data_IF_657259983579
#
_entry.id   IF_657259983579
#
_cell.length_a   1.000
_cell.length_b   1.000
_cell.length_c   1.000
_cell.angle_alpha   90.00
_cell.angle_beta   90.00
_cell.angle_gamma   90.00
#
_symmetry.space_group_name_H-M   'P 1'
#
loop_
_entity.id
_entity.type
_entity.pdbx_description
1 polymer ?
#
# COMPACT_ATOMS: atom_id res chain seq x y z
N UNK A 1 45.19 24.68 3.19
CA UNK A 1 43.84 24.94 3.20
C UNK A 1 43.30 23.95 2.00
N UNK A 2 43.92 22.88 1.69
CA UNK A 2 43.40 21.68 1.06
C UNK A 2 42.75 20.53 2.07
N UNK A 3 42.93 20.55 3.00
CA UNK A 3 42.41 18.84 4.35
C UNK A 3 41.43 19.29 4.44
N UNK A 4 40.75 20.56 4.96
CA UNK A 4 39.52 20.73 5.04
C UNK A 4 38.47 20.74 4.05
N UNK A 5 38.84 20.94 2.50
CA UNK A 5 37.97 20.85 1.39
C UNK A 5 37.24 19.27 1.16
N UNK A 6 38.61 18.64 1.91
CA UNK A 6 38.29 17.02 1.45
C UNK A 6 37.23 16.61 2.74
N UNK A 7 37.62 17.14 3.55
CA UNK A 7 36.33 16.91 4.68
C UNK A 7 35.12 17.28 4.23
N UNK A 8 34.77 18.53 3.74
CA UNK A 8 33.26 18.93 3.15
C UNK A 8 33.09 17.96 2.10
N UNK A 9 33.96 17.81 1.07
CA UNK A 9 33.24 16.46 0.21
C UNK A 9 32.77 15.00 0.80
N UNK A 10 33.73 15.06 1.65
CA UNK A 10 32.95 13.35 2.59
C UNK A 10 31.46 13.78 3.42
N UNK A 11 31.23 15.08 3.48
CA UNK A 11 30.63 15.22 4.32
C UNK A 11 29.07 15.66 3.60
N UNK A 12 29.06 15.97 2.37
CA UNK A 12 28.51 16.04 0.86
C UNK A 12 27.95 14.45 0.36
N UNK A 13 28.77 13.52 0.63
CA UNK A 13 28.67 12.13 0.43
C UNK A 13 27.99 11.60 1.28
N UNK A 14 27.68 11.77 2.83
CA UNK A 14 27.01 10.96 3.24
C UNK A 14 25.37 11.39 3.53
N UNK A 15 25.21 12.88 2.97
CA UNK A 15 24.06 13.73 3.06
C UNK A 15 23.48 13.19 1.55
N UNK A 16 24.10 12.60 0.88
CA UNK A 16 23.36 11.92 -0.76
C UNK A 16 22.50 10.30 -0.43
N UNK A 17 22.85 9.82 1.00
CA UNK A 17 22.43 8.13 0.80
C UNK A 17 21.12 8.26 1.78
N UNK A 18 20.70 9.61 2.34
CA UNK A 18 18.96 9.37 2.74
C UNK A 18 18.20 9.62 1.30
N UNK A 19 18.77 9.59 0.34
CA UNK A 19 17.22 9.66 -0.61
C UNK A 19 16.81 8.47 -0.32
N UNK A 20 14.84 8.92 0.31
CA UNK A 20 14.55 8.17 0.93
C UNK A 20 13.73 6.90 0.07
N UNK A 21 13.90 5.65 0.70
CA UNK A 21 12.87 4.65 -0.39
C UNK A 21 12.09 5.24 -0.67
N UNK A 22 11.26 5.81 -1.46
CA UNK A 22 9.92 6.14 -1.94
C UNK A 22 8.86 4.80 -1.87
N UNK A 23 8.57 5.07 -0.40
CA UNK A 23 7.65 4.27 -0.46
C UNK A 23 6.33 3.97 -1.55
N UNK A 24 6.47 3.07 -2.14
CA UNK A 24 5.53 2.29 -3.13
C UNK A 24 3.94 1.86 -2.83
N UNK A 25 2.75 3.63 -2.74
CA UNK A 25 1.81 3.09 -2.09
C UNK A 25 1.37 1.65 -2.16
N UNK A 26 1.16 0.71 -1.25
CA UNK A 26 0.62 -0.57 -1.18
C UNK A 26 -0.98 -0.55 -1.86
N UNK A 27 -1.48 -1.23 -2.61
CA UNK A 27 -2.89 -1.17 -2.97
C UNK A 27 -3.49 -3.10 -2.94
N UNK A 28 -4.44 -3.50 -2.52
CA UNK A 28 -5.03 -4.50 -2.36
C UNK A 28 -6.10 -4.15 -2.69
N UNK A 29 -6.87 -5.52 -3.37
CA UNK A 29 -7.92 -6.19 -4.26
C UNK A 29 -8.69 -6.80 -3.31
N UNK A 30 -10.05 -6.27 -2.49
CA UNK A 30 -10.95 -6.92 -1.69
C UNK A 30 -11.80 -7.29 -2.72
N UNK A 31 -12.11 -8.65 -3.09
CA UNK A 31 -12.73 -8.96 -3.78
C UNK A 31 -14.17 -10.04 -2.77
N UNK A 32 -15.52 -9.36 -2.83
CA UNK A 32 -16.42 -10.00 -1.86
C UNK A 32 -17.87 -10.36 -2.24
N UNK A 33 -19.02 -10.73 -1.56
CA UNK A 33 -20.52 -10.71 -2.03
C UNK A 33 -20.88 -9.29 -1.87
N UNK A 34 -22.03 -9.69 -2.38
CA UNK A 34 -22.91 -8.08 -1.93
C UNK A 34 -23.51 -7.99 -0.78
N UNK A 35 -23.62 -8.70 0.25
CA UNK A 35 -24.03 -9.25 1.29
C UNK A 35 -22.77 -8.76 2.43
N UNK A 36 -21.61 -8.63 2.07
CA UNK A 36 -20.56 -7.87 2.68
C UNK A 36 -20.36 -6.57 2.37
N UNK A 37 -20.41 -5.95 1.69
CA UNK A 37 -20.55 -4.45 0.74
C UNK A 37 -20.29 -3.43 2.54
N UNK A 38 -21.06 -3.36 2.86
CA UNK A 38 -21.49 -2.42 3.61
C UNK A 38 -20.90 -2.37 4.93
N UNK A 39 -20.35 -3.79 5.04
CA UNK A 39 -19.56 -4.14 6.18
C UNK A 39 -18.11 -3.69 5.97
N UNK A 40 -17.56 -3.58 4.63
CA UNK A 40 -16.35 -3.13 4.41
C UNK A 40 -15.74 -1.63 3.69
N UNK A 41 -17.23 -1.07 3.69
CA UNK A 41 -17.42 0.60 3.36
C UNK A 41 -17.22 0.92 4.77
N UNK A 42 -17.68 0.59 5.92
CA UNK A 42 -17.70 0.73 7.26
C UNK A 42 -16.09 0.74 7.77
N UNK A 43 -15.15 -0.54 7.86
CA UNK A 43 -14.39 -1.23 8.32
C UNK A 43 -13.40 -0.65 7.75
N UNK A 44 -12.95 -0.71 6.53
CA UNK A 44 -11.97 -0.32 5.36
C UNK A 44 -11.12 0.95 5.83
N UNK A 45 -11.97 2.37 6.18
CA UNK A 45 -11.38 3.34 6.47
C UNK A 45 -10.85 3.26 8.00
N UNK A 46 -11.24 2.82 9.21
CA UNK A 46 -10.32 1.73 10.32
C UNK A 46 -9.47 0.94 9.92
N UNK A 47 -9.62 0.01 8.90
CA UNK A 47 -8.46 -0.72 8.77
C UNK A 47 -7.17 0.51 7.82
N UNK A 48 -7.18 0.55 7.06
CA UNK A 48 -6.21 1.78 6.81
C UNK A 48 -5.86 2.20 7.30
N UNK A 49 -6.14 2.99 8.25
CA UNK A 49 -5.88 3.77 9.87
C UNK A 49 -4.97 3.53 10.46
N UNK A 50 -5.52 1.83 11.22
CA UNK A 50 -4.78 1.35 12.08
C UNK A 50 -3.49 0.69 11.15
N UNK A 51 -3.61 0.10 9.81
CA UNK A 51 -2.61 0.02 8.85
C UNK A 51 -1.36 0.82 9.20
N UNK A 52 -1.62 1.82 8.78
CA UNK A 52 -0.71 3.11 8.60
C UNK A 52 -0.36 3.48 10.25
N UNK A 53 -0.46 3.05 11.36
CA UNK A 53 0.04 3.28 12.53
C UNK A 53 0.39 1.90 12.89
N UNK A 54 0.44 1.25 12.19
CA UNK A 54 1.10 -0.02 12.79
C UNK A 54 2.45 -0.33 11.84
N UNK A 55 2.65 0.14 10.73
CA UNK A 55 3.27 -0.31 9.69
C UNK A 55 4.35 0.73 9.10
N UNK A 56 3.58 2.44 9.36
CA UNK A 56 4.15 3.58 8.90
C UNK A 56 3.64 3.76 7.53
N UNK A 57 3.40 2.41 6.50
CA UNK A 57 2.98 2.52 5.39
C UNK A 57 1.17 2.96 4.92
N UNK A 58 1.60 3.84 3.43
CA UNK A 58 0.25 3.97 3.38
C UNK A 58 -0.68 2.83 2.33
N UNK A 59 -2.04 2.75 2.33
CA UNK A 59 -2.56 1.36 1.88
C UNK A 59 -3.30 1.85 1.10
N UNK A 60 -3.95 1.59 0.12
CA UNK A 60 -5.34 1.79 -0.89
C UNK A 60 -6.11 0.41 -0.73
N UNK A 61 -7.26 0.38 -0.31
CA UNK A 61 -8.26 -0.79 -0.54
C UNK A 61 -9.53 -0.95 -1.45
N UNK A 62 -8.90 -1.45 -2.63
CA UNK A 62 -9.79 -1.62 -3.61
C UNK A 62 -10.91 -2.95 -3.53
N UNK A 63 -12.15 -2.25 -3.89
CA UNK A 63 -13.14 -3.35 -3.82
C UNK A 63 -14.05 -4.34 -4.61
N UNK A 64 -14.24 -5.16 -4.46
CA UNK A 64 -15.22 -5.28 -6.24
C UNK A 64 -16.40 -6.16 -5.12
N UNK A 65 -17.43 -5.53 -5.19
CA UNK A 65 -18.72 -6.65 -5.06
C UNK A 65 -19.83 -6.92 -5.74
N UNK A 66 -20.41 -7.93 -5.91
CA UNK A 66 -21.64 -8.61 -6.76
C UNK A 66 -22.01 -9.94 -6.09
N UNK A 67 -22.81 -10.52 -6.71
CA UNK A 67 -23.42 -12.24 -6.68
C UNK A 67 -22.02 -13.26 -6.59
N UNK A 68 -22.59 -14.02 -6.05
CA UNK A 68 -21.54 -15.32 -5.28
C UNK A 68 -20.65 -15.60 -6.40
N UNK A 69 -21.58 -16.04 -7.98
CA UNK A 69 -21.37 -16.91 -9.16
C UNK A 69 -20.61 -15.43 -9.93
N UNK A 70 -20.74 -14.25 -9.77
CA UNK A 70 -20.41 -13.04 -10.57
C UNK A 70 -18.65 -13.29 -9.94
N UNK A 71 -18.55 -13.19 -8.87
CA UNK A 71 -17.09 -12.94 -8.17
C UNK A 71 -16.44 -13.97 -8.05
N UNK A 72 -16.53 -15.35 -8.06
CA UNK A 72 -16.29 -16.89 -8.61
C UNK A 72 -15.55 -16.94 -9.42
N UNK A 73 -16.47 -16.50 -10.47
CA UNK A 73 -16.25 -16.45 -12.32
C UNK A 73 -15.12 -15.45 -12.28
N UNK A 74 -15.43 -14.05 -11.82
CA UNK A 74 -14.46 -12.89 -12.09
C UNK A 74 -12.73 -13.47 -11.48
N UNK A 75 -12.44 -13.74 -10.57
CA UNK A 75 -11.81 -14.22 -9.99
C UNK A 75 -11.02 -15.71 -10.64
N UNK A 76 -11.50 -16.11 -11.24
CA UNK A 76 -11.25 -17.52 -12.11
C UNK A 76 -10.85 -16.92 -13.57
N UNK A 77 -11.56 -16.19 -14.16
CA UNK A 77 -11.18 -15.48 -15.61
C UNK A 77 -9.90 -14.72 -15.40
N UNK A 78 -9.16 -14.75 -13.89
CA UNK A 78 -8.44 -13.86 -14.02
C UNK A 78 -7.94 -12.20 -13.66
N UNK A 79 -9.37 -12.00 -12.78
CA UNK A 79 -9.25 -10.43 -11.53
C UNK A 79 -8.26 -11.28 -10.38
N UNK A 80 -7.16 -10.60 -10.47
CA UNK A 80 -6.14 -10.38 -9.59
C UNK A 80 -6.67 -9.69 -8.15
N UNK A 81 -7.28 -10.38 -7.59
CA UNK A 81 -7.64 -10.66 -5.95
C UNK A 81 -6.81 -10.80 -5.08
N UNK A 82 -6.53 -9.51 -4.10
CA UNK A 82 -5.64 -9.73 -2.86
C UNK A 82 -6.27 -10.78 -1.89
N UNK A 83 -7.48 -11.27 -2.11
CA UNK A 83 -8.60 -11.34 -0.67
C UNK A 83 -9.71 -11.83 -1.75
N UNK A 84 -10.08 -12.95 -1.47
CA UNK A 84 -11.51 -13.49 -1.43
C UNK A 84 -12.51 -14.05 -0.18
#
# INVERSE_FOLDING_TARGET
MHKTLRLAFAAAALLGFVAGAQAQQKEILNVSYDVARDVFKDYNPRFITAYKAKTGEELIVKQSHGGSSKQVRAVADGLEADVV
#
